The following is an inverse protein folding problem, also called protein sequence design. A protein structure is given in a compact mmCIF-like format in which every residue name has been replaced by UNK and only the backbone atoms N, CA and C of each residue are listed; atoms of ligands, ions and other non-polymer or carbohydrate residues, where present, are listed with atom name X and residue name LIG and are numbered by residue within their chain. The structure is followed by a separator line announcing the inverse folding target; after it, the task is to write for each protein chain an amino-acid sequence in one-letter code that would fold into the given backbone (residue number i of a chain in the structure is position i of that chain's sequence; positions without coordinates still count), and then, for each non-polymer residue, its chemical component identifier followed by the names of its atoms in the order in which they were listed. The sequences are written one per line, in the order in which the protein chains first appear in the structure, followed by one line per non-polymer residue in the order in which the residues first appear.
data_IF_759282573545
#
_entry.id   IF_759282573545
#
_cell.length_a   1.000
_cell.length_b   1.000
_cell.length_c   1.000
_cell.angle_alpha   90.00
_cell.angle_beta   90.00
_cell.angle_gamma   90.00
#
_symmetry.space_group_name_H-M   'P 1'
#
loop_
_entity.id
_entity.type
_entity.pdbx_description
1 polymer ?
#
# COMPACT_ATOMS: atom_id res chain seq x y z
N UNK A 1 12.65 -27.74 11.87
CA UNK A 1 12.47 -28.47 10.92
C UNK A 1 11.74 -28.07 9.63
N UNK A 2 10.82 -26.87 9.37
CA UNK A 2 10.84 -26.17 7.97
C UNK A 2 11.87 -25.19 7.60
N UNK A 3 12.23 -24.83 8.80
CA UNK A 3 13.56 -23.92 8.96
C UNK A 3 15.00 -24.45 8.20
N UNK A 4 14.86 -25.58 9.10
CA UNK A 4 16.31 -26.18 8.59
C UNK A 4 16.25 -26.80 7.27
N UNK A 5 15.26 -27.16 6.85
CA UNK A 5 14.78 -27.57 5.34
C UNK A 5 15.08 -26.35 4.49
N UNK A 6 14.62 -25.25 4.36
CA UNK A 6 14.73 -23.68 3.96
C UNK A 6 16.28 -23.42 3.85
N UNK A 7 16.72 -23.93 4.95
CA UNK A 7 18.23 -23.63 5.09
C UNK A 7 19.21 -24.49 4.74
N UNK A 8 18.93 -25.46 4.49
CA UNK A 8 19.32 -26.72 3.92
C UNK A 8 18.99 -26.76 2.29
N UNK A 9 18.30 -25.88 1.79
CA UNK A 9 17.87 -25.37 0.16
C UNK A 9 18.92 -24.54 -0.63
N UNK A 10 19.51 -23.71 0.65
CA UNK A 10 20.46 -22.57 0.10
C UNK A 10 21.61 -22.59 -0.60
N UNK A 11 21.68 -23.69 -0.77
CA UNK A 11 23.30 -23.71 -1.22
C UNK A 11 22.82 -24.43 -2.83
N UNK A 12 21.58 -24.78 -3.46
CA UNK A 12 20.77 -25.49 -4.48
C UNK A 12 19.82 -23.89 -4.99
N UNK A 13 19.56 -23.26 -4.09
CA UNK A 13 18.78 -22.10 -4.78
C UNK A 13 19.63 -20.97 -5.71
N UNK A 14 18.08 -20.84 -6.57
CA UNK A 14 18.70 -20.26 -7.90
C UNK A 14 17.97 -18.71 -7.67
N UNK A 15 18.11 -18.30 -9.09
CA UNK A 15 16.77 -16.75 -8.96
C UNK A 15 15.90 -17.41 -10.23
N UNK A 16 15.77 -18.19 -10.95
CA UNK A 16 14.66 -18.69 -11.55
C UNK A 16 13.10 -18.89 -11.53
N UNK A 17 13.05 -17.28 -11.36
CA UNK A 17 11.58 -17.32 -10.90
C UNK A 17 10.87 -16.82 -11.94
N UNK A 18 11.29 -16.20 -12.87
CA UNK A 18 10.73 -15.55 -14.18
C UNK A 18 10.33 -16.12 -14.99
N UNK A 19 8.69 -15.89 -15.22
CA UNK A 19 8.12 -16.48 -15.90
C UNK A 19 8.00 -16.38 -17.68
N UNK A 20 9.04 -15.37 -17.81
CA UNK A 20 8.55 -15.21 -19.03
C UNK A 20 8.10 -14.35 -19.56
N UNK A 21 7.55 -13.36 -20.64
CA UNK A 21 6.22 -12.60 -21.36
C UNK A 21 5.60 -13.40 -21.49
N UNK A 22 5.33 -14.37 -21.66
CA UNK A 22 4.13 -15.30 -22.59
C UNK A 22 3.46 -15.78 -21.52
N UNK A 23 3.63 -16.30 -20.22
CA UNK A 23 3.37 -16.57 -19.38
C UNK A 23 2.75 -15.62 -18.14
N UNK A 24 3.29 -14.63 -18.19
CA UNK A 24 3.06 -13.67 -17.39
C UNK A 24 2.12 -12.67 -18.23
N UNK A 25 1.99 -12.16 -19.29
CA UNK A 25 0.64 -12.14 -20.05
C UNK A 25 -0.34 -13.27 -19.75
N UNK A 26 0.09 -13.88 -19.82
CA UNK A 26 -1.17 -15.46 -19.24
C UNK A 26 -1.87 -15.34 -18.45
N UNK A 27 -0.51 -15.32 -17.35
CA UNK A 27 -1.50 -15.12 -15.64
C UNK A 27 -2.61 -14.02 -15.76
N UNK A 28 -2.04 -12.73 -15.84
CA UNK A 28 -2.62 -11.31 -15.95
C UNK A 28 -3.75 -11.41 -16.65
N UNK A 29 -4.15 -12.40 -18.09
CA UNK A 29 -5.19 -12.32 -18.11
C UNK A 29 -6.26 -13.42 -17.46
N UNK A 30 -5.63 -14.85 -17.27
CA UNK A 30 -6.44 -15.69 -16.31
C UNK A 30 -7.16 -15.29 -15.00
N UNK A 31 -6.21 -14.40 -14.14
CA UNK A 31 -6.11 -14.11 -12.85
C UNK A 31 -6.70 -12.97 -12.72
N UNK A 32 -6.41 -11.88 -13.37
CA UNK A 32 -6.75 -10.37 -13.29
C UNK A 32 -7.34 -9.57 -14.30
N UNK A 33 -8.22 -10.36 -15.50
CA UNK A 33 -8.78 -9.82 -16.48
C UNK A 33 -8.07 -8.88 -16.99
N UNK A 34 -6.54 -9.11 -17.01
CA UNK A 34 -6.35 -8.19 -17.75
C UNK A 34 -5.20 -8.24 -19.07
N UNK A 35 -5.89 -8.15 -20.17
CA UNK A 35 -5.85 -7.75 -21.27
C UNK A 35 -5.13 -7.31 -21.93
N UNK A 36 -4.11 -6.28 -21.85
CA UNK A 36 -3.11 -5.59 -22.67
C UNK A 36 -1.84 -5.83 -22.98
N UNK A 37 -1.28 -5.60 -24.13
CA UNK A 37 0.60 -5.71 -24.44
C UNK A 37 0.82 -5.23 -22.82
N UNK A 38 2.25 -6.38 -22.71
CA UNK A 38 2.87 -5.47 -22.00
C UNK A 38 3.99 -4.25 -21.82
N UNK A 39 4.04 -4.41 -23.22
CA UNK A 39 4.81 -3.15 -23.37
C UNK A 39 3.59 -1.67 -23.34
N UNK A 40 2.50 -1.70 -23.16
CA UNK A 40 1.66 -0.95 -22.66
C UNK A 40 1.37 -0.65 -21.52
N UNK A 41 1.09 -2.03 -20.61
CA UNK A 41 1.12 -1.88 -19.34
C UNK A 41 2.63 -1.15 -18.83
N UNK A 42 3.65 -1.24 -19.53
CA UNK A 42 4.76 -1.32 -18.76
C UNK A 42 4.91 0.25 -18.90
N UNK A 43 4.47 0.52 -20.48
CA UNK A 43 4.19 2.17 -20.64
C UNK A 43 3.73 2.91 -20.01
N UNK A 44 2.27 2.41 -19.29
CA UNK A 44 1.55 2.93 -18.37
C UNK A 44 2.15 3.69 -17.26
N UNK A 45 2.88 2.38 -16.58
CA UNK A 45 3.74 2.64 -15.31
C UNK A 45 4.77 3.34 -15.50
N UNK A 46 5.19 3.83 -16.51
CA UNK A 46 6.35 4.46 -16.76
C UNK A 46 6.44 6.00 -16.69
N UNK A 47 4.86 6.21 -17.52
CA UNK A 47 4.16 7.77 -17.29
C UNK A 47 3.76 7.93 -16.19
N UNK A 48 3.50 7.22 -15.20
CA UNK A 48 2.54 7.48 -13.58
C UNK A 48 3.99 7.68 -12.81
N UNK A 49 4.54 6.99 -12.49
CA UNK A 49 6.17 7.04 -12.14
C UNK A 49 6.76 8.43 -12.44
N UNK A 50 6.57 8.70 -13.59
CA UNK A 50 7.32 10.06 -13.91
C UNK A 50 6.58 11.07 -13.67
N UNK A 51 4.75 11.01 -13.89
CA UNK A 51 4.55 12.39 -13.01
C UNK A 51 4.29 12.01 -11.46
N UNK A 52 4.64 11.08 -10.62
CA UNK A 52 5.07 10.69 -9.58
C UNK A 52 6.34 11.66 -9.17
N UNK A 53 7.49 11.52 -9.86
CA UNK A 53 8.41 11.92 -9.54
C UNK A 53 8.64 13.25 -9.77
N UNK A 54 7.69 13.70 -10.66
CA UNK A 54 7.51 15.61 -10.62
C UNK A 54 6.85 16.11 -9.84
N UNK A 55 5.41 15.41 -9.56
CA UNK A 55 5.02 15.89 -7.71
C UNK A 55 5.63 16.00 -6.56
N UNK A 56 6.53 14.89 -6.63
CA UNK A 56 7.87 14.83 -5.58
C UNK A 56 8.42 16.13 -4.98
N UNK A 57 9.15 15.97 -6.19
CA UNK A 57 10.12 17.64 -6.56
C UNK A 57 9.50 18.77 -6.11
N UNK A 58 7.86 18.90 -6.61
CA UNK A 58 6.99 20.04 -6.66
C UNK A 58 6.73 20.41 -4.98
N UNK A 59 6.18 19.13 -4.39
CA UNK A 59 5.66 18.74 -2.79
C UNK A 59 7.04 19.04 -2.33
N UNK A 60 8.64 18.59 -2.42
CA UNK A 60 9.55 18.53 -1.81
C UNK A 60 9.81 19.90 -2.06
N UNK A 61 10.00 21.01 -3.15
CA UNK A 61 10.39 22.40 -3.03
C UNK A 61 9.64 23.48 -2.35
N UNK A 62 8.57 22.45 -2.14
CA UNK A 62 7.56 23.93 -0.87
C UNK A 62 7.38 22.80 0.52
N UNK A 63 7.28 21.90 0.82
CA UNK A 63 7.93 21.29 2.12
C UNK A 63 8.86 21.68 2.57
N UNK A 64 10.32 21.39 1.92
CA UNK A 64 11.85 21.79 2.34
C UNK A 64 12.37 22.61 1.23
N UNK A 65 12.09 23.48 1.31
CA UNK A 65 13.13 24.51 0.56
C UNK A 65 14.75 24.24 0.43
N UNK A 66 15.45 24.04 -0.61
CA UNK A 66 16.34 24.15 -0.90
C UNK A 66 16.87 22.48 -0.44
N UNK A 67 16.26 21.51 0.50
CA UNK A 67 16.54 20.37 0.46
C UNK A 67 16.53 19.07 -0.92
N UNK A 68 17.41 18.14 -0.68
CA UNK A 68 17.36 16.86 -1.55
C UNK A 68 15.94 16.29 -1.24
N UNK A 69 15.64 15.36 -2.13
CA UNK A 69 14.38 14.48 -2.10
C UNK A 69 15.01 13.36 -0.79
N UNK A 70 15.81 12.63 -0.46
CA UNK A 70 15.87 12.27 0.43
C UNK A 70 16.24 12.98 1.78
N UNK A 71 16.42 14.23 1.74
CA UNK A 71 16.29 15.18 2.96
C UNK A 71 14.95 15.28 3.32
N UNK A 72 13.99 15.89 2.41
CA UNK A 72 12.95 16.37 2.13
C UNK A 72 11.75 14.83 2.75
N UNK A 73 12.01 13.50 2.27
CA UNK A 73 11.83 12.73 2.79
C UNK A 73 12.14 12.34 4.28
N UNK A 74 13.10 12.35 4.59
CA UNK A 74 13.86 12.20 6.03
C UNK A 74 13.01 12.81 7.08
N UNK A 75 12.88 14.36 6.62
CA UNK A 75 12.37 15.44 7.26
C UNK A 75 10.86 15.06 7.51
N UNK A 76 9.57 14.80 6.79
CA UNK A 76 8.53 14.29 6.47
C UNK A 76 8.78 13.21 7.75
N UNK A 77 9.48 11.84 7.07
CA UNK A 77 9.29 10.60 8.14
C UNK A 77 9.61 11.07 9.56
N UNK A 78 10.44 12.03 9.91
CA UNK A 78 10.78 12.67 11.15
C UNK A 78 9.26 13.11 12.15
N UNK A 79 8.15 13.28 11.45
CA UNK A 79 7.11 14.00 11.89
C UNK A 79 6.71 12.79 12.45
N UNK A 80 6.86 12.54 13.12
CA UNK A 80 6.07 10.90 14.09
C UNK A 80 4.69 10.92 14.42
N UNK A 81 3.72 9.92 14.36
CA UNK A 81 2.35 10.03 15.20
C UNK A 81 2.34 9.64 16.47
N UNK A 82 1.75 10.32 17.25
CA UNK A 82 1.71 10.64 18.82
C UNK A 82 1.55 9.41 18.88
N UNK A 83 2.14 8.84 20.01
CA UNK A 83 1.64 7.34 20.23
C UNK A 83 2.21 6.30 19.52
N UNK A 84 2.74 6.52 18.61
CA UNK A 84 3.47 5.41 17.88
C UNK A 84 1.82 4.85 16.47
N UNK A 85 2.44 3.98 16.11
CA UNK A 85 2.06 4.14 14.80
C UNK A 85 0.48 3.46 14.74
N UNK A 86 0.26 2.73 15.58
CA UNK A 86 -1.32 2.29 16.08
C UNK A 86 -1.88 3.21 16.58
N UNK A 87 -1.55 4.31 17.60
CA UNK A 87 -2.58 4.86 18.29
C UNK A 87 -2.43 6.12 17.20
N UNK A 88 -1.68 6.55 16.10
CA UNK A 88 -1.57 7.26 15.06
C UNK A 88 -2.71 7.08 14.39
N UNK A 89 -2.68 5.64 13.35
CA UNK A 89 -3.76 5.20 12.30
C UNK A 89 -4.95 5.39 13.39
N UNK A 90 -5.09 4.75 14.56
CA UNK A 90 -6.68 4.98 15.73
C UNK A 90 -7.41 6.18 15.19
N UNK A 91 -6.25 7.28 15.65
CA UNK A 91 -6.61 8.87 15.73
C UNK A 91 -7.30 9.55 14.56
N UNK A 92 -6.28 8.80 13.20
CA UNK A 92 -6.51 9.34 11.64
C UNK A 92 -7.88 8.92 11.55
N UNK A 93 -8.67 7.59 11.65
CA UNK A 93 -9.52 6.69 11.15
C UNK A 93 -10.87 7.63 11.08
N UNK A 94 -11.05 8.28 12.33
CA UNK A 94 -12.58 8.74 12.56
C UNK A 94 -13.05 10.00 11.49
N UNK A 95 -11.33 10.67 11.20
CA UNK A 95 -11.53 11.98 10.52
C UNK A 95 -11.60 11.57 8.87
N UNK A 96 -10.78 10.58 8.81
CA UNK A 96 -10.82 9.83 7.03
C UNK A 96 -12.18 9.59 7.07
N UNK A 97 -12.87 8.98 7.64
CA UNK A 97 -14.59 8.49 7.52
C UNK A 97 -15.26 9.82 7.46
N UNK A 98 -15.34 10.95 8.02
CA UNK A 98 -15.97 11.95 8.23
C UNK A 98 -15.46 12.82 6.66
N UNK A 99 -14.45 12.97 6.06
CA UNK A 99 -13.96 13.55 5.25
C UNK A 99 -14.58 12.66 3.90
N UNK A 100 -14.93 11.22 3.81
CA UNK A 100 -15.36 11.09 2.80
C UNK A 100 -16.86 11.33 2.84
N UNK A 101 -18.00 11.36 4.15
CA UNK A 101 -19.32 11.98 3.62
C UNK A 101 -19.25 12.99 4.04
N UNK A 102 -18.50 14.49 4.14
CA UNK A 102 -18.46 15.88 3.92
C UNK A 102 -18.22 16.36 2.46
N UNK A 103 -17.56 15.21 1.85
CA UNK A 103 -17.07 15.79 0.19
C UNK A 103 -17.53 14.63 -1.12
N UNK A 104 -18.81 13.62 -0.18
CA UNK A 104 -19.53 12.54 -0.60
C UNK A 104 -19.21 12.17 -1.56
N UNK A 105 -17.84 11.58 -1.66
CA UNK A 105 -16.80 10.94 -2.24
C UNK A 105 -17.25 9.54 -2.47
N UNK A 106 -17.82 8.74 -1.88
CA UNK A 106 -18.12 7.43 -2.14
C UNK A 106 -19.08 6.95 -0.87
N UNK A 107 -20.22 6.02 -1.26
CA UNK A 107 -21.23 5.50 -0.42
C UNK A 107 -20.43 4.48 0.59
N UNK A 108 -20.83 5.22 1.78
CA UNK A 108 -20.44 3.99 3.27
C UNK A 108 -21.87 3.18 3.44
N UNK A 109 -21.63 1.91 3.14
CA UNK A 109 -22.85 1.09 2.97
C UNK A 109 -23.82 0.56 4.18
N UNK A 110 -22.90 0.87 5.41
CA UNK A 110 -23.10 0.64 6.71
C UNK A 110 -22.55 1.50 7.54
N UNK A 111 -22.44 0.59 8.99
CA UNK A 111 -22.28 1.50 9.93
C UNK A 111 -20.53 0.78 10.71
N UNK A 112 -20.18 -0.43 9.97
CA UNK A 112 -19.12 -1.01 10.59
C UNK A 112 -17.95 -0.05 10.52
N UNK A 113 -17.41 -0.44 11.95
CA UNK A 113 -15.74 0.42 11.91
C UNK A 113 -15.00 -0.78 11.79
N UNK A 114 -13.62 -0.69 12.00
CA UNK A 114 -12.50 -1.11 11.70
C UNK A 114 -11.46 -0.81 13.13
N UNK A 115 -11.38 -2.02 14.21
CA UNK A 115 -10.80 -1.72 14.78
C UNK A 115 -9.40 -1.38 14.76
N UNK A 116 -8.38 -0.85 15.08
CA UNK A 116 -6.98 -0.29 15.04
C UNK A 116 -6.13 -1.56 16.39
N UNK A 117 -5.15 -2.58 15.87
CA UNK A 117 -4.20 -3.12 16.78
C UNK A 117 -2.77 -3.67 16.33
N UNK A 118 -2.00 -3.96 17.16
CA UNK A 118 -0.88 -4.60 16.60
C UNK A 118 -0.59 -5.79 15.62
N UNK A 119 0.59 -5.87 14.86
CA UNK A 119 0.14 -7.13 13.72
C UNK A 119 0.57 -8.15 14.88
N UNK A 120 -0.24 -9.42 14.85
CA UNK A 120 0.35 -10.67 15.68
C UNK A 120 1.69 -11.15 15.17
N UNK A 121 2.96 -11.46 15.86
CA UNK A 121 4.11 -11.68 15.87
C UNK A 121 4.48 -12.29 14.88
N UNK A 122 3.79 -13.34 14.21
CA UNK A 122 3.92 -14.25 12.76
C UNK A 122 3.27 -13.55 11.28
N UNK A 123 2.60 -12.51 11.89
CA UNK A 123 2.40 -11.57 10.53
C UNK A 123 3.12 -10.23 10.63
N UNK A 124 4.11 -9.80 11.16
CA UNK A 124 4.87 -8.44 11.62
C UNK A 124 5.77 -8.30 10.23
N UNK A 125 6.17 -9.47 9.04
CA UNK A 125 6.87 -8.35 8.14
C UNK A 125 5.71 -8.08 7.11
N UNK A 126 4.96 -7.58 7.22
CA UNK A 126 4.28 -6.81 6.80
C UNK A 126 3.93 -5.74 7.79
N UNK A 127 4.31 -4.16 7.46
CA UNK A 127 4.06 -3.44 7.87
C UNK A 127 2.63 -2.87 8.76
N UNK A 128 1.90 -3.08 7.54
CA UNK A 128 -0.05 -2.39 7.32
C UNK A 128 -0.55 -3.74 6.92
N UNK A 129 -1.87 -4.41 7.54
CA UNK A 129 -3.00 -5.25 6.53
C UNK A 129 -3.92 -4.93 7.74
N UNK A 130 -5.24 -5.46 6.43
CA UNK A 130 -6.24 -5.52 7.29
C UNK A 130 -7.14 -7.02 7.45
N UNK A 131 -7.72 -7.61 8.41
CA UNK A 131 -8.30 -8.22 7.76
C UNK A 131 -9.47 -7.97 7.98
N UNK A 132 -10.30 -8.66 7.24
CA UNK A 132 -11.61 -8.50 6.73
C UNK A 132 -12.46 -9.73 6.80
N UNK A 133 -13.73 -10.04 7.53
CA UNK A 133 -14.66 -11.41 7.78
C UNK A 133 -14.69 -11.14 6.51
N UNK A 134 -15.25 -12.55 5.56
CA UNK A 134 -15.89 -12.85 4.36
C UNK A 134 -17.16 -12.90 5.44
N UNK A 135 -17.87 -12.78 3.78
CA UNK A 135 -19.31 -12.39 3.78
C UNK A 135 -20.54 -13.60 4.64
N UNK A 136 -19.77 -14.25 4.90
CA UNK A 136 -20.78 -15.58 5.72
C UNK A 136 -20.52 -15.39 7.14
N UNK A 137 -19.20 -14.93 7.45
CA UNK A 137 -18.56 -14.73 8.71
C UNK A 137 -19.31 -13.40 9.95
N UNK A 138 -20.39 -14.04 10.61
CA UNK A 138 -21.04 -12.94 11.49
C UNK A 138 -20.11 -13.01 12.54
N UNK A 139 -19.93 -11.91 13.39
CA UNK A 139 -19.46 -11.15 14.77
C UNK A 139 -18.22 -11.39 14.94
N UNK A 140 -17.47 -11.20 13.71
CA UNK A 140 -16.16 -10.93 13.96
C UNK A 140 -16.15 -9.44 13.14
N UNK A 141 -14.90 -8.74 13.97
CA UNK A 141 -14.41 -7.14 14.28
C UNK A 141 -13.47 -7.67 12.87
N UNK A 142 -13.56 -6.56 12.01
CA UNK A 142 -12.46 -5.86 10.94
C UNK A 142 -11.21 -5.44 11.54
N UNK A 143 -10.05 -6.24 11.45
CA UNK A 143 -8.74 -5.16 12.46
C UNK A 143 -8.02 -5.03 11.16
N UNK A 144 -7.74 -3.39 11.00
CA UNK A 144 -6.37 -3.12 11.31
C UNK A 144 -5.12 -2.84 11.61
N UNK A 145 -4.51 -4.45 10.69
CA UNK A 145 -2.86 -4.50 11.83
C UNK A 145 -1.49 -3.71 11.32
N UNK A 146 -1.16 -3.00 12.63
CA UNK A 146 0.09 -2.90 12.62
C UNK A 146 1.49 -3.05 13.02
N UNK A 147 2.31 -3.57 12.03
CA UNK A 147 3.50 -4.17 12.88
C UNK A 147 4.22 -3.34 13.82
N UNK A 148 4.34 -3.55 15.32
CA UNK A 148 5.55 -2.85 15.93
C UNK A 148 6.44 -2.99 15.61
N UNK A 149 7.66 -1.74 15.63
CA UNK A 149 9.08 -1.52 15.40
C UNK A 149 10.04 -3.54 16.25
N UNK A 150 10.89 -4.01 15.91
CA UNK A 150 10.94 -4.90 16.41
C UNK A 150 11.92 -4.70 17.95
N UNK A 151 11.71 -4.99 19.29
CA UNK A 151 12.68 -4.55 20.19
C UNK A 151 13.90 -4.91 20.25
N UNK A 152 14.70 -5.82 19.66
CA UNK A 152 15.61 -6.33 19.13
C UNK A 152 16.76 -5.59 18.80
N UNK A 153 16.27 -4.30 17.58
CA UNK A 153 16.42 -3.44 16.43
C UNK A 153 17.35 -2.27 17.08
N UNK A 154 18.26 -1.92 16.59
CA UNK A 154 19.16 -0.37 17.10
C UNK A 154 18.02 0.51 17.37
N UNK A 155 17.78 1.16 18.05
CA UNK A 155 16.80 1.93 18.67
C UNK A 155 16.39 3.40 17.50
N UNK A 156 17.45 3.42 16.28
CA UNK A 156 17.60 4.18 15.42
C UNK A 156 16.42 3.55 14.20
N UNK A 157 17.14 2.21 14.13
CA UNK A 157 16.04 1.23 13.32
C UNK A 157 15.01 1.01 13.37
N UNK A 158 14.71 1.34 14.78
CA UNK A 158 13.09 1.08 15.39
C UNK A 158 12.39 2.43 15.38
N UNK A 159 13.09 3.47 15.74
CA UNK A 159 12.30 5.25 14.93
C UNK A 159 11.97 5.14 13.40
N UNK A 160 13.08 4.42 12.34
CA UNK A 160 13.50 4.82 11.03
C UNK A 160 11.88 3.74 10.26
N UNK A 161 11.62 2.88 11.69
CA UNK A 161 10.20 1.91 11.22
C UNK A 161 8.98 2.21 11.14
N UNK A 162 9.29 3.66 12.01
CA UNK A 162 7.69 3.75 12.40
C UNK A 162 7.77 4.86 11.32
N UNK A 163 6.65 4.91 10.34
CA UNK A 163 6.15 6.06 9.53
C UNK A 163 5.78 7.75 9.82
N UNK A 164 6.18 8.73 9.07
CA UNK A 164 5.80 9.81 9.47
C UNK A 164 4.31 9.58 9.25
N UNK A 165 3.58 10.94 10.36
CA UNK A 165 2.03 11.13 9.98
C UNK A 165 1.55 11.01 8.80
N UNK A 166 2.22 11.90 7.62
CA UNK A 166 2.05 12.34 6.85
C UNK A 166 1.89 10.64 5.70
N UNK A 167 2.55 10.01 5.67
CA UNK A 167 2.47 8.64 5.30
C UNK A 167 1.75 7.51 5.76
N UNK A 168 1.79 7.69 7.19
CA UNK A 168 0.75 6.82 7.49
C UNK A 168 -0.90 7.11 7.15
N UNK A 169 -1.15 8.47 7.26
CA UNK A 169 -2.40 8.93 6.73
C UNK A 169 -3.11 8.24 5.36
N UNK A 170 -2.08 8.17 4.61
CA UNK A 170 -2.80 7.18 3.06
C UNK A 170 -2.41 5.87 3.26
N UNK A 171 -1.40 5.22 4.33
CA UNK A 171 -1.65 3.68 4.95
C UNK A 171 -2.95 3.79 5.43
N UNK A 172 -3.39 4.20 6.48
CA UNK A 172 -4.84 4.45 6.77
C UNK A 172 -6.00 4.71 6.18
N UNK A 173 -6.02 5.09 4.80
CA UNK A 173 -6.91 5.39 3.54
C UNK A 173 -6.86 4.10 2.93
N UNK A 174 -5.54 3.96 2.37
CA UNK A 174 -5.19 2.30 1.61
C UNK A 174 -6.33 1.18 2.50
N UNK A 175 -5.67 0.71 3.49
CA UNK A 175 -6.38 -0.26 4.14
C UNK A 175 -7.84 0.01 5.09
N UNK A 176 -8.32 0.91 5.08
CA UNK A 176 -9.35 1.39 5.83
C UNK A 176 -10.42 2.47 5.22
N UNK A 177 -10.36 3.67 5.21
CA UNK A 177 -11.16 4.74 4.61
C UNK A 177 -10.75 5.61 3.34
N UNK A 178 -11.17 5.11 2.43
CA UNK A 178 -12.09 4.49 1.76
C UNK A 178 -11.47 3.01 1.12
N UNK A 179 -10.13 2.83 1.25
CA UNK A 179 -9.87 1.76 0.82
C UNK A 179 -10.26 0.63 0.91
N UNK A 180 -9.54 -0.89 1.27
CA UNK A 180 -9.96 -2.33 1.48
C UNK A 180 -11.12 -2.44 2.19
N UNK A 181 -10.96 -1.69 4.02
CA UNK A 181 -12.28 -1.98 4.51
C UNK A 181 -13.58 -1.44 3.27
N UNK A 182 -13.64 -0.22 3.29
CA UNK A 182 -14.46 0.17 2.27
C UNK A 182 -15.21 -0.73 1.29
N UNK A 183 -14.05 -1.16 0.43
CA UNK A 183 -14.43 -2.12 -0.98
C UNK A 183 -14.92 -3.22 -0.28
N UNK A 184 -14.77 -4.06 0.43
CA UNK A 184 -14.78 -5.25 0.94
C UNK A 184 -16.34 -4.94 1.94
N UNK A 185 -16.90 -4.04 2.54
CA UNK A 185 -17.98 -3.60 2.94
C UNK A 185 -19.29 -4.14 1.49
N UNK A 186 -18.72 -2.92 0.61
CA UNK A 186 -19.49 -3.02 -0.75
C UNK A 186 -19.67 -4.70 -1.03
N UNK A 187 -18.27 -5.33 -1.41
CA UNK A 187 -18.33 -6.43 -1.94
C UNK A 187 -19.08 -7.82 -1.22
N UNK A 188 -19.46 -7.34 0.02
CA UNK A 188 -19.98 -8.31 1.01
C UNK A 188 -21.37 -8.09 0.79
N UNK A 189 -21.61 -6.92 0.59
CA UNK A 189 -23.30 -6.88 0.13
C UNK A 189 -23.72 -6.64 -1.46
N UNK A 190 -23.04 -7.32 -2.27
CA UNK A 190 -23.26 -7.70 -3.57
C UNK A 190 -24.21 -8.57 -3.77
N UNK A 191 -25.24 -8.84 -4.88
CA UNK A 191 -26.06 -9.66 -4.93
C UNK A 191 -25.14 -10.82 -5.59
N UNK A 192 -24.62 -10.85 -6.04
CA UNK A 192 -23.45 -11.65 -7.21
C UNK A 192 -22.81 -12.65 -5.72
N UNK A 193 -22.87 -13.91 -5.26
CA UNK A 193 -21.99 -14.92 -4.61
C UNK A 193 -20.82 -14.84 -5.19
N UNK A 194 -20.52 -14.79 -6.15
CA UNK A 194 -18.89 -14.79 -7.15
C UNK A 194 -18.25 -13.65 -6.79
N UNK A 195 -19.15 -12.81 -7.07
CA UNK A 195 -18.19 -11.38 -6.24
C UNK A 195 -18.42 -10.75 -4.92
N UNK A 196 -18.84 -11.73 -4.08
CA UNK A 196 -18.57 -12.03 -2.25
C UNK A 196 -17.44 -12.42 -2.22
N UNK A 197 -17.20 -13.64 -2.49
CA UNK A 197 -16.54 -14.74 -2.27
C UNK A 197 -15.35 -14.84 -2.88
N UNK A 198 -14.79 -14.35 -4.46
CA UNK A 198 -13.54 -14.57 -5.01
C UNK A 198 -13.01 -12.81 -5.27
N UNK A 199 -12.12 -12.16 -5.16
CA UNK A 199 -11.10 -11.14 -4.65
C UNK A 199 -10.12 -11.39 -6.23
N UNK A 200 -10.30 -10.36 -7.13
CA UNK A 200 -9.50 -10.01 -7.99
C UNK A 200 -8.44 -9.07 -7.44
N UNK A 201 -6.96 -9.31 -6.85
CA UNK A 201 -5.84 -8.87 -6.44
C UNK A 201 -5.94 -7.67 -6.83
N UNK A 202 -5.82 -7.26 -8.39
CA UNK A 202 -5.37 -6.07 -8.86
C UNK A 202 -6.65 -5.18 -8.89
N UNK A 203 -7.64 -5.37 -9.10
CA UNK A 203 -8.67 -4.94 -8.36
C UNK A 203 -8.77 -3.78 -7.11
N UNK A 204 -8.48 -5.07 -6.01
CA UNK A 204 -8.73 -4.69 -4.83
C UNK A 204 -7.40 -3.19 -4.51
N UNK A 205 -6.44 -4.37 -4.88
CA UNK A 205 -5.57 -3.44 -4.56
C UNK A 205 -5.18 -2.00 -5.24
N UNK A 206 -5.75 -1.98 -6.30
CA UNK A 206 -5.87 -0.75 -7.41
C UNK A 206 -6.54 0.18 -6.69
N UNK A 207 -8.01 -0.21 -6.37
CA UNK A 207 -8.66 0.54 -5.74
C UNK A 207 -8.42 1.48 -4.64
N UNK A 208 -7.40 0.10 -3.49
CA UNK A 208 -6.68 1.04 -2.68
C UNK A 208 -5.83 2.12 -2.76
N UNK A 209 -5.26 1.69 -3.60
CA UNK A 209 -4.34 2.43 -4.01
C UNK A 209 -4.58 4.25 -4.53
N UNK A 210 -5.52 3.79 -5.86
CA UNK A 210 -6.14 5.33 -6.31
C UNK A 210 -7.17 5.91 -5.17
N UNK A 211 -7.80 5.40 -4.16
CA UNK A 211 -8.34 6.04 -2.99
C UNK A 211 -7.17 7.06 -2.52
N UNK A 212 -5.90 7.12 -2.44
CA UNK A 212 -4.72 7.62 -2.03
C UNK A 212 -4.71 9.01 -2.47
N UNK A 213 -4.92 8.63 -4.13
CA UNK A 213 -5.10 9.67 -4.25
C UNK A 213 -5.86 10.24 -5.06
N UNK A 214 -7.12 9.53 -4.57
CA UNK A 214 -8.65 10.43 -5.15
C UNK A 214 -8.68 11.09 -3.68
N UNK A 215 -8.06 10.62 -2.23
CA UNK A 215 -8.23 11.79 -1.53
C UNK A 215 -7.43 12.75 -0.83
N UNK A 216 -6.23 13.09 -1.54
CA UNK A 216 -5.69 13.67 -2.18
C UNK A 216 -6.10 14.98 -3.42
N UNK A 217 -6.67 14.64 -4.03
CA UNK A 217 -7.64 15.44 -4.86
C UNK A 217 -8.37 16.25 -4.46
N UNK A 218 -9.12 15.28 -3.57
CA UNK A 218 -10.67 15.71 -3.00
C UNK A 218 -10.00 16.63 -1.99
N UNK A 219 -8.70 17.37 -1.79
CA UNK A 219 -8.46 17.93 -0.74
C UNK A 219 -7.81 17.51 0.74
N UNK A 220 -7.91 15.96 0.97
CA UNK A 220 -7.53 15.69 2.61
C UNK A 220 -6.23 16.46 2.81
N UNK A 221 -5.79 16.88 3.63
CA UNK A 221 -4.56 17.90 4.01
C UNK A 221 -4.53 19.31 3.95
N UNK A 222 -6.22 19.62 3.30
CA UNK A 222 -5.91 21.23 3.20
C UNK A 222 -4.91 21.47 2.29
N UNK A 223 -3.88 20.61 1.07
CA UNK A 223 -3.02 21.46 0.48
C UNK A 223 -1.73 21.56 0.96
N UNK A 224 -1.46 20.72 2.23
CA UNK A 224 -0.15 20.52 2.92
C UNK A 224 0.56 19.94 1.90
N UNK A 225 1.66 20.18 1.79
CA UNK A 225 2.76 19.92 0.87
C UNK A 225 3.53 18.57 1.66
N UNK A 226 4.08 18.24 3.32
CA UNK A 226 4.11 17.63 3.88
C UNK A 226 2.93 16.03 3.40
N UNK A 227 2.03 16.41 3.74
CA UNK A 227 0.87 15.67 3.21
C UNK A 227 0.77 14.98 2.10
N UNK A 228 1.27 15.52 0.53
CA UNK A 228 1.52 15.22 -0.07
C UNK A 228 2.81 14.22 -0.68
N UNK A 229 3.90 14.46 -0.38
CA UNK A 229 4.96 14.17 -0.04
C UNK A 229 4.57 12.90 0.78
N UNK A 230 3.79 12.41 1.55
CA UNK A 230 3.64 11.39 2.54
C UNK A 230 2.94 10.25 1.05
N UNK A 231 1.46 10.93 0.64
CA UNK A 231 0.63 10.73 -0.71
C UNK A 231 1.78 9.70 -1.73
N UNK A 232 2.40 10.66 -2.30
CA UNK A 232 3.25 10.27 -2.90
C UNK A 232 4.78 9.12 -3.17
N UNK A 233 5.25 9.58 -1.45
CA UNK A 233 6.02 8.24 -1.01
C UNK A 233 5.58 6.90 -1.25
N UNK A 234 4.15 6.59 -0.86
CA UNK A 234 3.62 5.31 -1.22
C UNK A 234 3.06 5.11 -3.07
N UNK A 235 2.79 5.95 -3.41
CA UNK A 235 2.65 5.76 -5.30
C UNK A 235 3.71 5.04 -5.65
N UNK A 236 5.01 6.16 -5.80
CA UNK A 236 6.57 5.71 -5.89
C UNK A 236 6.63 4.33 -5.79
N UNK A 237 6.56 3.73 -4.36
CA UNK A 237 6.80 2.54 -3.86
C UNK A 237 6.18 1.53 -5.08
N UNK A 238 4.70 1.90 -5.21
CA UNK A 238 4.08 0.76 -6.23
C UNK A 238 4.20 1.15 -7.25
N UNK A 239 5.04 2.28 -7.75
CA UNK A 239 5.17 2.23 -9.14
C UNK A 239 6.45 1.56 -9.38
N UNK A 240 7.76 1.64 -9.07
CA UNK A 240 8.67 1.01 -8.40
C UNK A 240 8.35 -0.84 -8.41
N UNK A 241 7.46 -1.15 -7.31
CA UNK A 241 6.90 -2.67 -7.59
C UNK A 241 6.02 -3.28 -8.84
N UNK A 242 5.37 -2.46 -9.42
CA UNK A 242 4.63 -2.30 -10.46
C UNK A 242 5.82 -2.81 -11.74
N UNK A 243 6.50 -1.64 -11.69
CA UNK A 243 7.93 -1.32 -13.71
C UNK A 243 8.64 -3.05 -12.93
N UNK A 244 9.20 -3.23 -11.82
CA UNK A 244 9.89 -4.26 -11.36
C UNK A 244 9.52 -5.71 -11.71
N UNK A 245 8.20 -5.86 -11.01
CA UNK A 245 7.46 -7.06 -11.50
C UNK A 245 7.33 -7.60 -12.97
N UNK A 246 7.02 -6.69 -13.62
CA UNK A 246 6.84 -6.59 -14.94
C UNK A 246 8.72 -7.03 -15.80
N UNK A 247 9.67 -5.80 -15.67
CA UNK A 247 10.76 -5.99 -15.88
C UNK A 247 11.88 -7.59 -15.49
N UNK A 248 11.45 -7.95 -14.12
CA UNK A 248 12.18 -9.16 -13.59
C UNK A 248 11.74 -10.30 -14.10
N UNK A 249 10.06 -10.42 -14.48
CA UNK A 249 9.13 -11.83 -15.05
C UNK A 249 9.99 -11.88 -16.70
N UNK A 250 9.89 -10.63 -17.46
CA UNK A 250 10.65 -10.35 -18.92
C UNK A 250 12.16 -11.20 -18.85
N UNK A 251 12.46 -10.79 -18.27
CA UNK A 251 14.12 -11.25 -17.99
C UNK A 251 14.89 -9.95 -18.37
N UNK A 252 14.34 -8.18 -18.10
CA UNK A 252 15.00 -6.97 -18.45
C UNK A 252 15.12 -6.82 -17.38
N UNK A 253 15.65 -7.25 -15.93
CA UNK A 253 15.83 -6.43 -14.86
C UNK A 253 16.17 -7.84 -13.80
N UNK A 254 17.12 -7.88 -13.13
CA UNK A 254 17.85 -8.59 -12.05
C UNK A 254 17.52 -8.03 -10.69
N UNK A 255 17.42 -9.28 -9.58
CA UNK A 255 16.53 -8.57 -8.12
C UNK A 255 17.49 -7.65 -7.68
N UNK A 256 18.90 -7.40 -8.20
CA UNK A 256 19.80 -6.30 -7.42
C UNK A 256 19.32 -4.98 -8.28
N UNK A 257 19.16 -4.91 -9.46
CA UNK A 257 18.69 -4.00 -10.24
C UNK A 257 17.29 -3.21 -9.78
N UNK A 258 16.44 -4.29 -8.94
CA UNK A 258 14.81 -4.09 -8.69
C UNK A 258 15.19 -3.17 -7.19
N UNK A 259 16.20 -3.70 -6.42
CA UNK A 259 16.38 -2.90 -5.33
C UNK A 259 17.02 -1.83 -4.99
N UNK A 260 17.97 -1.39 -6.25
CA UNK A 260 18.45 0.09 -6.74
C UNK A 260 17.13 0.89 -7.33
N UNK A 261 16.28 0.58 -7.95
CA UNK A 261 15.05 1.25 -8.30
C UNK A 261 13.93 1.87 -7.40
#
# INVERSE_FOLDING_TARGET
ELSDWIEAQRATANNDFALGAERFSQMLRDTEMVDLPLEEIERIGREDLARNQTAMREACAQFAPGATIPQCMARMGAHKPEGGSVEGARAQLAGLRQFIVDHNLVTIPGTEEAQVAEAPPFRRQNFAYIDIPGPYETNLPSVYYIAPPDPSWPAQVQRDFVPGQAELLFVSAHEVWPGHFLNFLHANRSQNQFGRVFVGYAYAEGWAHYTEEMMWDAGLGEGSAEIHVGQISNALRRDCRFLSAILMHTGRMTVDQSREM
#
